data_IF_103897094102
#
_entry.id   IF_103897094102
#
_cell.length_a   1.000
_cell.length_b   1.000
_cell.length_c   1.000
_cell.angle_alpha   90.00
_cell.angle_beta   90.00
_cell.angle_gamma   90.00
#
_symmetry.space_group_name_H-M   'P 1'
#
loop_
_entity.id
_entity.type
_entity.pdbx_description
1 polymer ?
#
# COMPACT_ATOMS: atom_id res chain seq x y z
N UNK A 1 -3.98 2.66 -15.15
CA UNK A 1 -5.51 2.33 -15.87
C UNK A 1 -6.40 1.48 -14.87
N UNK A 2 -5.51 0.60 -14.49
CA UNK A 2 -6.32 -0.17 -13.34
C UNK A 2 -7.17 0.21 -12.28
N UNK A 3 -6.28 1.59 -11.55
CA UNK A 3 -6.69 2.07 -10.48
C UNK A 3 -8.06 3.07 -11.37
N UNK A 4 -8.43 3.71 -11.79
CA UNK A 4 -9.33 4.05 -12.79
C UNK A 4 -10.68 3.59 -12.90
N UNK A 5 -10.08 2.05 -13.66
CA UNK A 5 -11.17 1.54 -13.92
C UNK A 5 -12.01 0.83 -12.37
N UNK A 6 -11.10 0.36 -11.79
CA UNK A 6 -11.81 0.13 -10.36
C UNK A 6 -12.56 1.11 -9.71
N UNK A 7 -11.67 2.47 -9.59
CA UNK A 7 -12.85 3.80 -8.95
C UNK A 7 -13.97 3.92 -10.05
N UNK A 8 -14.15 3.82 -11.28
CA UNK A 8 -14.96 3.78 -12.05
C UNK A 8 -16.03 2.62 -11.86
N UNK A 9 -16.07 1.73 -11.89
CA UNK A 9 -16.41 0.14 -11.45
C UNK A 9 -17.04 0.40 -10.17
N UNK A 10 -16.59 0.86 -9.09
CA UNK A 10 -16.98 0.79 -7.79
C UNK A 10 -17.73 2.05 -7.86
N UNK A 11 -17.77 3.40 -8.29
CA UNK A 11 -18.79 4.36 -8.21
C UNK A 11 -19.85 3.85 -9.31
N UNK A 12 -19.87 2.85 -9.79
CA UNK A 12 -21.56 2.66 -10.85
C UNK A 12 -21.92 1.92 -9.82
N UNK A 13 -21.41 0.94 -9.08
CA UNK A 13 -22.35 0.02 -8.74
C UNK A 13 -22.69 0.30 -7.12
N UNK A 14 -21.93 1.37 -6.14
CA UNK A 14 -22.04 2.36 -5.44
C UNK A 14 -23.51 3.49 -6.03
N UNK A 15 -23.87 3.97 -6.87
CA UNK A 15 -24.71 4.18 -7.54
C UNK A 15 -26.11 3.13 -7.27
N UNK A 16 -25.90 2.14 -7.82
CA UNK A 16 -27.05 0.85 -7.85
C UNK A 16 -27.09 0.14 -6.94
N UNK A 17 -27.09 0.62 -5.67
CA UNK A 17 -27.29 -0.01 -4.12
C UNK A 17 -27.08 -1.28 -4.19
N UNK A 18 -26.43 -2.51 -5.19
CA UNK A 18 -26.48 -3.23 -4.55
C UNK A 18 -25.17 -3.52 -3.79
N UNK A 19 -25.33 -3.95 -2.75
CA UNK A 19 -24.49 -4.69 -1.49
C UNK A 19 -23.68 -5.19 -2.49
N UNK A 20 -22.16 -4.69 -1.65
CA UNK A 20 -21.12 -5.32 -2.47
C UNK A 20 -21.17 -6.77 -1.93
N UNK A 21 -21.31 -7.83 -2.77
CA UNK A 21 -21.04 -9.18 -2.94
C UNK A 21 -19.74 -9.67 -3.32
N UNK A 22 -18.75 -8.67 -3.40
CA UNK A 22 -17.46 -8.43 -3.81
C UNK A 22 -16.58 -8.03 -2.87
N UNK A 23 -16.82 -7.89 -1.40
CA UNK A 23 -15.40 -7.83 -0.26
C UNK A 23 -14.86 -9.01 -0.53
N UNK A 24 -13.36 -8.61 -0.95
CA UNK A 24 -12.25 -9.38 -0.52
C UNK A 24 -11.98 -9.91 0.67
N UNK A 25 -12.47 -11.09 0.86
CA UNK A 25 -11.87 -11.09 2.81
C UNK A 25 -10.60 -11.26 2.54
N UNK A 26 -9.44 -10.37 3.89
CA UNK A 26 -8.67 -9.84 4.47
C UNK A 26 -7.57 -10.91 4.66
N UNK A 27 -8.27 -12.40 5.47
CA UNK A 27 -7.53 -13.08 5.53
C UNK A 27 -6.89 -14.12 3.77
N UNK A 28 -8.15 -14.13 2.54
CA UNK A 28 -7.67 -15.01 1.83
C UNK A 28 -7.07 -13.78 0.55
N UNK A 29 -6.91 -12.31 0.85
CA UNK A 29 -6.03 -11.09 -0.13
C UNK A 29 -4.30 -11.67 0.64
N UNK A 30 -4.19 -11.45 2.30
CA UNK A 30 -2.61 -11.72 2.57
C UNK A 30 -2.28 -13.57 2.50
N UNK A 31 -3.30 -14.21 3.03
CA UNK A 31 -2.62 -15.60 2.99
C UNK A 31 -2.50 -16.72 1.22
N UNK A 32 -3.15 -15.89 0.29
CA UNK A 32 -3.12 -16.74 -1.06
C UNK A 32 -2.66 -15.34 -1.96
N UNK A 33 -3.46 -14.46 -2.00
CA UNK A 33 -3.32 -13.47 -3.07
C UNK A 33 -1.86 -12.78 -2.73
N UNK A 34 -1.76 -12.21 -2.05
CA UNK A 34 0.14 -11.86 -1.40
C UNK A 34 1.25 -12.58 -1.71
N UNK A 35 1.17 -13.77 -1.36
CA UNK A 35 2.24 -14.76 -1.83
C UNK A 35 2.21 -15.29 -3.78
N UNK A 36 1.43 -15.32 -3.85
CA UNK A 36 0.84 -15.71 -5.55
C UNK A 36 1.77 -14.21 -5.87
N UNK A 37 1.41 -13.55 -5.94
CA UNK A 37 1.80 -12.08 -6.62
C UNK A 37 3.44 -11.65 -6.68
N UNK A 38 3.90 -11.57 -5.08
CA UNK A 38 5.00 -11.83 -4.99
C UNK A 38 5.98 -12.80 -4.95
N UNK A 39 5.32 -14.12 -5.26
CA UNK A 39 5.99 -15.31 -6.15
C UNK A 39 6.39 -15.22 -7.34
N UNK A 40 5.15 -14.89 -8.32
CA UNK A 40 5.95 -14.51 -9.31
C UNK A 40 6.41 -13.80 -10.04
N UNK A 41 6.32 -12.25 -9.47
CA UNK A 41 7.23 -11.01 -9.21
C UNK A 41 8.61 -11.83 -8.72
N UNK A 42 8.85 -12.75 -7.59
CA UNK A 42 9.87 -13.13 -6.88
C UNK A 42 11.14 -14.04 -8.49
N UNK A 43 9.99 -14.42 -9.42
CA UNK A 43 10.14 -15.76 -10.23
C UNK A 43 11.28 -15.23 -11.66
N UNK A 44 10.57 -14.07 -11.85
CA UNK A 44 10.80 -13.23 -12.74
C UNK A 44 11.98 -12.19 -12.67
N UNK A 45 12.37 -12.43 -11.33
CA UNK A 45 13.78 -11.30 -11.19
C UNK A 45 14.97 -12.05 -11.06
N UNK A 46 16.09 -11.80 -12.07
CA UNK A 46 16.98 -11.76 -12.51
C UNK A 46 17.97 -12.10 -11.13
N UNK A 47 18.07 -13.18 -10.40
CA UNK A 47 18.95 -13.46 -9.24
C UNK A 47 20.79 -13.34 -9.51
N UNK A 48 20.98 -13.08 -10.49
CA UNK A 48 22.20 -13.26 -11.14
C UNK A 48 22.75 -11.46 -10.36
N UNK A 49 21.80 -10.44 -11.42
CA UNK A 49 22.40 -8.69 -11.32
C UNK A 49 21.88 -8.21 -9.64
N UNK A 50 20.69 -9.14 -9.00
CA UNK A 50 20.28 -8.72 -7.86
C UNK A 50 21.36 -9.44 -6.73
N UNK A 51 21.77 -10.94 -6.45
CA UNK A 51 22.97 -10.86 -5.89
C UNK A 51 24.23 -9.94 -5.99
N UNK A 52 24.69 -9.77 -7.49
CA UNK A 52 26.11 -8.72 -7.55
C UNK A 52 25.38 -7.18 -7.37
N UNK A 53 24.40 -6.81 -6.99
CA UNK A 53 24.22 -5.68 -6.13
C UNK A 53 23.39 -5.30 -4.69
N UNK A 54 23.31 -7.06 -4.39
CA UNK A 54 22.26 -6.93 -3.07
C UNK A 54 22.64 -5.80 -1.74
N UNK A 55 23.74 -5.22 -1.65
CA UNK A 55 24.77 -3.80 -1.04
C UNK A 55 23.67 -3.14 -1.08
N UNK A 56 23.24 -2.50 -2.37
CA UNK A 56 23.03 -1.33 -2.75
C UNK A 56 21.28 -1.36 -2.66
N UNK A 57 21.14 -2.41 -3.31
CA UNK A 57 19.16 -3.05 -2.87
C UNK A 57 18.86 -2.76 -1.50
N UNK A 58 19.58 -3.43 -0.75
CA UNK A 58 19.32 -3.64 0.91
C UNK A 58 19.20 -2.35 1.75
N UNK A 59 20.40 -1.30 1.01
CA UNK A 59 20.62 0.26 1.47
C UNK A 59 19.31 0.69 0.92
N UNK A 60 18.69 1.19 -0.30
CA UNK A 60 18.07 1.41 -0.58
C UNK A 60 16.93 0.89 0.27
N UNK A 61 16.37 -0.51 0.38
CA UNK A 61 15.14 -1.16 0.93
C UNK A 61 15.16 -0.38 2.32
N UNK A 62 16.28 -0.68 3.00
CA UNK A 62 15.91 -0.43 4.42
C UNK A 62 16.49 0.96 4.63
N UNK A 63 17.37 1.56 4.44
CA UNK A 63 17.14 2.79 4.22
C UNK A 63 16.53 4.11 3.72
N UNK A 64 15.53 3.36 2.85
CA UNK A 64 14.56 4.06 1.95
C UNK A 64 13.24 4.41 2.67
N UNK A 65 12.85 2.69 3.23
CA UNK A 65 11.77 2.32 3.88
C UNK A 65 11.89 3.19 5.81
N UNK A 66 12.66 2.95 6.40
CA UNK A 66 13.06 3.66 7.47
C UNK A 66 12.66 5.71 7.34
N UNK A 67 13.51 6.23 6.22
CA UNK A 67 13.30 7.65 5.94
C UNK A 67 11.85 7.47 5.61
N UNK A 68 11.24 6.95 4.82
CA UNK A 68 9.64 7.11 4.11
C UNK A 68 8.71 6.86 5.96
N UNK A 69 9.02 6.28 6.31
CA UNK A 69 8.42 6.43 8.02
C UNK A 69 8.53 7.22 8.55
N UNK A 70 9.89 7.53 8.72
CA UNK A 70 9.93 8.67 9.59
C UNK A 70 9.50 10.52 8.96
N UNK A 71 9.61 9.80 7.33
CA UNK A 71 8.83 11.33 6.92
C UNK A 71 7.23 11.37 6.80
N UNK A 72 6.64 10.24 6.54
CA UNK A 72 5.10 10.03 6.85
C UNK A 72 4.51 10.53 8.47
N UNK A 73 5.22 10.07 9.41
CA UNK A 73 5.23 9.93 10.44
C UNK A 73 5.14 11.33 11.30
N UNK A 74 6.38 12.22 10.56
CA UNK A 74 6.47 13.09 10.98
C UNK A 74 5.54 14.25 10.51
N UNK A 75 5.05 14.17 9.38
CA UNK A 75 4.15 15.08 8.48
C UNK A 75 2.39 14.41 9.17
N UNK A 76 2.39 13.03 9.14
CA UNK A 76 1.01 13.19 10.29
C UNK A 76 1.10 14.14 11.62
N UNK A 77 2.37 13.79 12.41
CA UNK A 77 2.46 14.65 13.73
C UNK A 77 2.51 15.96 13.77
N UNK A 78 3.24 16.67 12.03
CA UNK A 78 2.96 18.36 11.92
C UNK A 78 1.38 18.29 11.40
N UNK A 79 1.04 17.91 10.91
CA UNK A 79 -0.58 18.01 10.39
C UNK A 79 -1.48 17.81 11.38
N UNK A 80 -1.06 17.14 12.60
CA UNK A 80 -2.25 17.05 13.64
C UNK A 80 -1.42 18.33 14.50
N UNK A 81 0.01 19.09 14.48
CA UNK A 81 -0.03 19.98 15.39
C UNK A 81 -0.86 21.56 14.61
N UNK A 82 -0.83 21.52 13.20
CA UNK A 82 -0.98 22.19 12.41
C UNK A 82 -2.90 22.18 12.23
N UNK A 83 -3.52 21.54 13.45
CA UNK A 83 -4.82 21.58 13.44
C UNK A 83 -5.65 20.55 12.12
N UNK A 84 -5.04 20.30 11.01
CA UNK A 84 -5.65 19.51 10.23
C UNK A 84 -6.21 18.01 10.54
N UNK A 85 -5.50 17.83 11.36
CA UNK A 85 -5.86 16.04 12.02
C UNK A 85 -5.91 16.10 13.31
N UNK A 86 -7.20 16.31 14.04
CA UNK A 86 -7.69 16.35 15.37
C UNK A 86 -8.07 17.44 15.81
N UNK A 87 -9.57 17.76 15.02
CA UNK A 87 -10.24 18.85 15.62
C UNK A 87 -11.43 17.93 16.96
N UNK A 88 -10.51 17.12 18.03
CA UNK A 88 -11.32 17.21 18.76
C UNK A 88 -11.24 17.71 20.01
N UNK A 89 -12.00 19.06 19.54
CA UNK A 89 -12.89 20.36 20.18
C UNK A 89 -13.26 19.70 21.50
N UNK A 90 -12.83 19.92 22.75
CA UNK A 90 -13.67 19.56 24.02
C UNK A 90 -14.51 20.55 24.06
N UNK A 91 -15.69 20.07 23.57
CA UNK A 91 -16.63 21.12 24.65
C UNK A 91 -18.48 19.51 24.37
#
# INVERSE_FOLDING_TARGET
>A
MLILLGLVLGGIVLIANKKQLYQLEPALFFLFLLPTIVGDAGYFMPARLFFDNLGAILTYAVVGTLWNAFCTGFCLYAAKLLGVIGQSLGS
#
